data_IF_477353111523
#
_entry.id   IF_477353111523
#
_cell.length_a   1.000
_cell.length_b   1.000
_cell.length_c   1.000
_cell.angle_alpha   90.00
_cell.angle_beta   90.00
_cell.angle_gamma   90.00
#
_symmetry.space_group_name_H-M   'P 1'
#
loop_
_entity.id
_entity.type
_entity.pdbx_description
1 polymer ?
#
# COMPACT_ATOMS: atom_id res chain seq x y z
N UNK A 1 -18.78 3.06 -0.77
CA UNK A 1 -18.22 3.51 -2.38
C UNK A 1 -16.84 4.40 -1.75
N UNK A 2 -15.43 3.47 -1.89
CA UNK A 2 -14.29 3.73 -2.00
C UNK A 2 -14.28 4.81 -2.99
N UNK A 3 -13.89 6.33 -2.79
CA UNK A 3 -13.50 7.37 -3.66
C UNK A 3 -12.38 7.05 -4.91
N UNK A 4 -13.06 7.23 -5.97
CA UNK A 4 -12.01 6.79 -6.99
C UNK A 4 -10.73 7.62 -7.53
N UNK A 5 -9.39 7.10 -6.88
CA UNK A 5 -8.53 8.25 -7.15
C UNK A 5 -7.27 7.72 -7.98
N UNK A 6 -6.78 9.07 -8.78
CA UNK A 6 -5.72 8.59 -9.63
C UNK A 6 -4.69 7.47 -9.16
N UNK A 7 -4.09 7.01 -9.92
CA UNK A 7 -3.00 5.90 -9.80
C UNK A 7 -1.77 6.42 -9.27
N UNK A 8 -1.11 7.42 -9.20
CA UNK A 8 -0.10 8.28 -7.95
C UNK A 8 -0.86 8.63 -7.42
N UNK A 9 -2.08 8.58 -6.69
CA UNK A 9 -2.61 9.02 -5.60
C UNK A 9 -2.72 7.58 -4.90
N UNK A 10 -3.02 6.44 -5.39
CA UNK A 10 -3.03 5.17 -4.94
C UNK A 10 -1.37 4.58 -4.64
N UNK A 11 -0.20 4.91 -5.48
CA UNK A 11 1.13 5.13 -5.16
C UNK A 11 1.33 5.37 -3.66
N UNK A 12 1.23 6.76 -3.91
CA UNK A 12 1.15 7.65 -2.65
C UNK A 12 1.00 6.95 -1.38
N UNK A 13 -0.66 6.57 -1.65
CA UNK A 13 -1.48 5.69 -0.01
C UNK A 13 -0.78 4.58 0.37
N UNK A 14 0.01 3.34 -0.85
CA UNK A 14 0.65 2.82 -0.97
C UNK A 14 1.95 3.31 0.32
N UNK A 15 3.04 4.35 -0.63
CA UNK A 15 3.85 4.03 0.34
C UNK A 15 3.94 4.82 1.88
N UNK A 16 2.14 5.23 1.87
CA UNK A 16 2.00 5.87 3.01
C UNK A 16 2.06 4.69 4.11
N UNK A 17 1.28 4.05 3.57
CA UNK A 17 0.52 2.96 4.39
C UNK A 17 1.79 1.81 4.90
N UNK A 18 2.86 1.63 4.02
CA UNK A 18 4.02 1.02 4.23
C UNK A 18 5.08 1.45 5.45
N UNK A 19 5.01 2.52 4.88
CA UNK A 19 6.02 3.86 6.03
C UNK A 19 4.63 3.83 7.13
N UNK A 20 3.97 3.80 7.40
CA UNK A 20 3.36 4.15 8.88
C UNK A 20 3.07 2.78 9.59
N UNK A 21 2.80 1.23 8.57
CA UNK A 21 3.12 -0.23 9.26
C UNK A 21 4.68 -0.33 9.98
N UNK A 22 5.23 0.05 9.37
CA UNK A 22 6.92 -0.83 9.59
C UNK A 22 6.63 0.57 11.00
N UNK A 23 6.56 1.63 10.95
CA UNK A 23 6.73 2.57 12.09
C UNK A 23 5.69 1.45 13.39
N UNK A 24 4.32 1.56 12.96
CA UNK A 24 3.49 0.41 13.78
C UNK A 24 4.53 -0.45 14.58
N UNK A 25 5.25 -1.47 13.61
CA UNK A 25 5.55 -2.48 13.69
C UNK A 25 6.83 -1.95 14.84
N UNK A 26 7.47 -1.08 14.75
CA UNK A 26 8.89 -0.75 15.85
C UNK A 26 8.24 -0.59 16.85
N UNK A 27 7.03 0.06 17.04
CA UNK A 27 6.32 0.72 18.77
C UNK A 27 5.56 -0.90 19.44
N UNK A 28 4.90 -1.67 18.90
CA UNK A 28 4.36 -2.43 19.21
C UNK A 28 4.74 -3.90 19.23
N UNK A 29 5.49 -4.46 18.10
CA UNK A 29 6.03 -5.67 17.75
C UNK A 29 7.25 -5.79 17.44
N UNK A 30 8.11 -5.45 17.36
CA UNK A 30 9.95 -5.04 17.85
C UNK A 30 10.45 -6.50 19.04
N UNK A 31 9.71 -6.70 20.10
CA UNK A 31 9.61 -7.01 20.86
C UNK A 31 9.52 -8.83 20.82
N UNK A 32 8.31 -9.06 20.07
CA UNK A 32 7.99 -10.40 19.85
C UNK A 32 8.68 -10.95 18.53
N UNK A 33 8.55 -9.71 17.31
CA UNK A 33 9.11 -10.44 16.23
C UNK A 33 9.98 -9.27 15.38
N UNK A 34 11.02 -9.83 14.74
CA UNK A 34 11.86 -8.29 14.34
C UNK A 34 11.38 -7.70 12.93
N UNK A 35 12.00 -6.78 13.05
CA UNK A 35 11.44 -5.81 11.89
C UNK A 35 11.57 -6.24 10.44
N UNK A 36 12.14 -7.29 10.11
CA UNK A 36 12.63 -7.82 8.87
C UNK A 36 10.92 -8.34 8.10
N UNK A 37 10.20 -8.93 9.61
CA UNK A 37 8.94 -9.38 9.04
C UNK A 37 7.76 -8.31 8.88
N UNK A 38 7.95 -7.44 9.95
CA UNK A 38 7.39 -6.46 9.38
C UNK A 38 7.16 -5.61 7.91
N UNK A 39 8.37 -5.64 7.75
CA UNK A 39 8.76 -5.12 6.11
C UNK A 39 8.57 -5.97 5.24
N UNK A 40 8.24 -6.98 5.52
CA UNK A 40 7.73 -8.13 4.10
C UNK A 40 6.29 -8.13 4.15
N UNK A 41 5.59 -8.04 5.60
CA UNK A 41 4.17 -8.11 5.88
C UNK A 41 3.80 -6.60 5.29
N UNK A 42 4.47 -5.25 5.51
CA UNK A 42 4.24 -3.89 4.65
C UNK A 42 4.15 -4.15 3.00
N UNK A 43 5.16 -4.61 2.68
CA UNK A 43 5.50 -4.87 1.26
C UNK A 43 4.32 -5.88 0.70
N UNK A 44 4.04 -6.81 1.05
CA UNK A 44 2.50 -7.18 0.44
C UNK A 44 1.20 -6.94 0.64
N UNK A 45 0.79 -5.45 1.75
CA UNK A 45 -0.11 -4.66 1.88
C UNK A 45 -0.23 -3.80 1.19
N UNK A 46 1.01 -3.53 0.60
CA UNK A 46 1.03 -1.98 0.10
C UNK A 46 1.17 -2.64 -1.72
N UNK A 47 1.67 -3.87 -1.72
CA UNK A 47 1.54 -4.46 -3.44
C UNK A 47 -0.22 -4.77 -3.76
N UNK A 48 -1.20 -5.59 -2.44
CA UNK A 48 -1.92 -5.66 -2.40
C UNK A 48 -3.25 -4.54 -2.14
N UNK A 49 -2.94 -3.54 -2.10
CA UNK A 49 -3.28 -2.29 -2.04
C UNK A 49 -3.27 -1.65 -3.56
N UNK A 50 -1.80 -1.53 -4.02
CA UNK A 50 -2.01 -0.95 -5.90
C UNK A 50 -2.43 -2.47 -6.60
N UNK A 51 -2.73 -3.71 -6.31
CA UNK A 51 -3.49 -4.22 -7.42
C UNK A 51 -5.10 -4.20 -6.95
N UNK A 52 -5.39 -4.71 -5.91
CA UNK A 52 -7.11 -4.06 -5.19
C UNK A 52 -7.51 -3.13 -5.58
N UNK A 53 -6.84 -2.33 -4.83
CA UNK A 53 -7.36 -0.81 -4.78
C UNK A 53 -8.28 -0.61 -6.17
N UNK A 54 -9.58 -0.14 -5.85
CA UNK A 54 -10.03 0.43 -6.70
C UNK A 54 -10.01 1.61 -7.78
N UNK A 55 -9.39 1.34 -8.93
CA UNK A 55 -8.64 2.15 -10.07
C UNK A 55 -9.96 2.81 -10.49
N UNK A 56 -9.73 4.66 -10.94
CA UNK A 56 -10.63 5.14 -10.97
C UNK A 56 -10.74 4.49 -12.92
N UNK A 57 -12.14 4.48 -12.94
CA UNK A 57 -12.16 4.26 -14.72
C UNK A 57 -11.33 5.39 -15.28
N UNK A 58 -10.18 4.88 -16.42
CA UNK A 58 -9.62 5.46 -16.91
C UNK A 58 -10.11 5.74 -18.59
N UNK A 59 -11.02 6.36 -18.35
CA UNK A 59 -11.63 6.87 -20.11
C UNK A 59 -10.97 7.13 -20.62
N UNK A 60 -10.68 6.56 -21.92
CA UNK A 60 -9.54 6.66 -22.84
C UNK A 60 -8.14 5.81 -22.94
N UNK A 61 -7.95 4.62 -23.26
CA UNK A 61 -7.68 4.39 -24.69
C UNK A 61 -6.06 4.97 -24.72
N UNK A 62 -5.24 4.07 -24.72
CA UNK A 62 -3.88 4.01 -25.46
C UNK A 62 -3.32 2.38 -25.35
N UNK A 63 -3.27 1.27 -26.14
CA UNK A 63 -3.08 1.17 -27.27
C UNK A 63 -2.44 -0.02 -27.48
N UNK A 64 -2.97 -1.74 -28.18
CA UNK A 64 -2.32 -2.72 -28.52
C UNK A 64 -1.61 -3.33 -27.70
#
# INVERSE_FOLDING_TARGET
MLPRMTTGNWFFWAIMLWIGFNFLWLKFFEPLVTQWVGAVIATLLAMALLRYGPRPKEENEEED
#
